data_IF_154759125969
#
_entry.id   IF_154759125969
#
_cell.length_a   1.000
_cell.length_b   1.000
_cell.length_c   1.000
_cell.angle_alpha   90.00
_cell.angle_beta   90.00
_cell.angle_gamma   90.00
#
_symmetry.space_group_name_H-M   'P 1'
#
loop_
_entity.id
_entity.type
_entity.pdbx_description
1 polymer ?
#
# COMPACT_ATOMS: atom_id res chain seq x y z
N UNK A 1 -6.28 -39.54 12.62
CA UNK A 1 -6.68 -40.78 13.29
C UNK A 1 -5.38 -41.31 13.12
N UNK A 2 -4.50 -41.60 14.39
CA UNK A 2 -3.16 -42.09 14.15
C UNK A 2 -3.72 -43.83 14.21
N UNK A 3 -3.11 -44.62 13.49
CA UNK A 3 -3.63 -46.08 12.58
C UNK A 3 -2.21 -46.63 12.35
N UNK A 4 -1.87 -47.60 12.77
CA UNK A 4 -0.55 -48.54 12.60
C UNK A 4 0.68 -47.29 12.23
N UNK A 5 0.52 -46.94 13.34
CA UNK A 5 2.15 -45.93 13.38
C UNK A 5 2.12 -44.91 12.02
N UNK A 6 1.17 -44.53 11.91
CA UNK A 6 0.62 -43.90 10.52
C UNK A 6 -0.26 -42.55 10.63
N UNK A 7 0.23 -41.28 10.50
CA UNK A 7 -1.05 -40.30 10.12
C UNK A 7 -1.40 -40.37 9.01
N UNK A 8 -2.79 -40.51 8.74
CA UNK A 8 -3.12 -40.50 7.50
C UNK A 8 -4.29 -39.54 7.35
N UNK A 9 -4.63 -38.63 6.67
CA UNK A 9 -4.73 -37.36 6.16
C UNK A 9 -5.45 -37.14 5.05
N UNK A 10 -6.59 -37.37 4.04
CA UNK A 10 -7.54 -36.71 3.18
C UNK A 10 -7.00 -35.28 2.78
N UNK A 11 -6.22 -34.78 1.92
CA UNK A 11 -6.50 -33.44 1.75
C UNK A 11 -7.30 -33.31 0.32
N UNK A 12 -8.80 -32.77 0.27
CA UNK A 12 -9.44 -32.25 -0.95
C UNK A 12 -9.92 -30.63 -1.52
N UNK A 13 -9.91 -30.34 -2.27
CA UNK A 13 -10.29 -28.56 -2.77
C UNK A 13 -10.78 -28.63 -3.63
N UNK A 14 -11.56 -27.52 -3.80
CA UNK A 14 -12.14 -27.22 -5.18
C UNK A 14 -10.76 -26.41 -6.26
N UNK A 15 -10.78 -26.46 -7.52
CA UNK A 15 -9.71 -25.38 -8.44
C UNK A 15 -10.52 -24.08 -8.53
N UNK A 16 -11.09 -23.88 -7.54
CA UNK A 16 -12.00 -22.57 -7.87
C UNK A 16 -10.79 -20.59 -8.04
N UNK A 17 -9.41 -20.97 -7.27
CA UNK A 17 -8.41 -20.45 -7.64
C UNK A 17 -7.09 -20.59 -8.52
N UNK A 18 -6.75 -19.99 -8.83
CA UNK A 18 -5.17 -20.35 -9.52
C UNK A 18 -4.05 -20.52 -8.47
N UNK A 19 -4.26 -20.19 -7.37
CA UNK A 19 -3.25 -20.70 -6.11
C UNK A 19 -3.53 -22.33 -6.15
N UNK A 20 -4.65 -22.62 -5.79
CA UNK A 20 -5.28 -24.20 -5.65
C UNK A 20 -5.26 -24.88 -7.05
N UNK A 21 -5.47 -24.23 -7.95
CA UNK A 21 -4.72 -24.79 -9.47
C UNK A 21 -3.40 -25.23 -9.27
N UNK A 22 -2.69 -24.49 -8.87
CA UNK A 22 -1.29 -24.95 -8.92
C UNK A 22 -0.38 -25.24 -8.12
N UNK A 23 -1.12 -25.36 -6.70
CA UNK A 23 -0.69 -26.37 -5.69
C UNK A 23 -1.33 -27.69 -5.89
N UNK A 24 -3.10 -27.66 -6.74
CA UNK A 24 -2.80 -28.82 -6.84
C UNK A 24 -1.98 -29.59 -8.39
N UNK A 25 -1.68 -29.21 -9.30
CA UNK A 25 -0.80 -29.80 -10.24
C UNK A 25 0.21 -30.00 -10.00
N UNK A 26 0.78 -29.15 -9.04
CA UNK A 26 2.19 -29.70 -8.67
C UNK A 26 2.39 -30.63 -7.84
N UNK A 27 1.32 -30.86 -6.81
CA UNK A 27 1.26 -32.19 -6.11
C UNK A 27 0.76 -33.28 -6.73
N UNK A 28 -0.05 -33.10 -7.91
CA UNK A 28 0.35 -34.45 -8.78
C UNK A 28 1.37 -34.79 -9.63
N UNK A 29 2.36 -33.78 -10.08
CA UNK A 29 3.44 -34.00 -10.89
C UNK A 29 4.32 -34.80 -9.89
N UNK A 30 4.21 -34.67 -8.25
CA UNK A 30 5.01 -35.09 -7.31
C UNK A 30 4.73 -36.78 -6.83
N UNK A 31 3.60 -37.14 -7.61
CA UNK A 31 3.38 -38.46 -7.58
C UNK A 31 3.14 -39.54 -6.16
N UNK A 32 3.98 -40.18 -5.80
CA UNK A 32 4.34 -41.34 -4.32
C UNK A 32 5.23 -39.70 -3.30
N UNK A 33 5.64 -38.87 -3.74
CA UNK A 33 6.49 -37.69 -2.98
C UNK A 33 5.24 -36.62 -2.18
N UNK A 34 4.09 -36.67 -2.71
CA UNK A 34 3.17 -35.48 -1.97
C UNK A 34 3.53 -35.53 -0.77
N UNK A 35 3.30 -36.54 0.03
CA UNK A 35 3.07 -36.48 1.48
C UNK A 35 4.45 -36.02 2.09
N UNK A 36 5.67 -36.33 1.56
CA UNK A 36 7.09 -35.83 2.23
C UNK A 36 6.99 -34.79 1.94
N UNK A 37 5.93 -33.82 0.55
CA UNK A 37 6.14 -32.61 0.72
C UNK A 37 5.56 -31.60 1.34
N UNK A 38 4.47 -31.80 1.25
CA UNK A 38 3.49 -31.83 2.64
C UNK A 38 4.19 -31.71 4.20
N UNK A 39 4.78 -32.74 4.37
CA UNK A 39 5.61 -32.86 6.18
C UNK A 39 6.80 -31.72 6.09
N UNK A 40 7.39 -31.96 5.06
CA UNK A 40 8.23 -30.49 4.67
C UNK A 40 7.67 -28.92 4.80
N UNK A 41 6.62 -29.01 4.14
CA UNK A 41 6.13 -27.60 3.87
C UNK A 41 5.53 -26.65 5.12
N UNK A 42 4.99 -28.45 6.03
CA UNK A 42 4.23 -27.86 7.45
C UNK A 42 5.58 -27.59 8.21
N UNK A 43 6.49 -28.52 8.45
CA UNK A 43 7.92 -28.37 9.33
C UNK A 43 8.04 -26.94 9.01
N UNK A 44 8.97 -26.55 7.89
CA UNK A 44 8.66 -25.21 7.72
C UNK A 44 8.27 -24.24 7.63
N UNK A 45 6.78 -24.53 8.07
CA UNK A 45 6.04 -23.20 8.43
C UNK A 45 5.92 -23.35 10.06
N UNK A 46 5.99 -24.24 10.50
CA UNK A 46 5.73 -24.25 12.04
C UNK A 46 7.47 -24.00 12.59
N UNK A 47 8.59 -24.21 11.84
CA UNK A 47 9.63 -23.64 11.97
C UNK A 47 9.64 -22.26 11.80
N UNK A 48 9.33 -21.19 11.36
CA UNK A 48 8.71 -19.83 11.22
C UNK A 48 7.53 -19.47 11.94
N UNK A 49 6.88 -20.44 12.33
CA UNK A 49 5.95 -20.14 13.28
C UNK A 49 5.58 -20.66 14.82
N UNK A 50 6.70 -20.63 15.56
CA UNK A 50 6.42 -21.69 16.53
C UNK A 50 5.33 -21.52 17.29
N UNK A 51 4.54 -19.96 17.56
CA UNK A 51 3.40 -20.09 18.15
C UNK A 51 2.47 -21.10 17.61
N UNK A 52 2.47 -21.25 16.48
CA UNK A 52 1.24 -22.65 16.10
C UNK A 52 1.43 -24.22 17.22
N UNK A 53 2.30 -24.08 17.52
CA UNK A 53 2.65 -25.50 18.45
C UNK A 53 2.17 -25.27 19.90
N UNK A 54 1.84 -24.24 20.17
CA UNK A 54 0.74 -23.62 21.71
C UNK A 54 -0.21 -24.44 21.59
N UNK A 55 -0.50 -24.73 22.98
CA UNK A 55 -1.95 -25.32 23.47
C UNK A 55 -3.05 -24.88 22.79
N UNK A 56 -2.77 -23.20 23.14
CA UNK A 56 -4.03 -22.19 22.80
C UNK A 56 -4.21 -21.97 21.81
N UNK A 57 -2.92 -21.99 20.71
CA UNK A 57 -3.02 -21.26 19.48
C UNK A 57 -3.90 -21.79 18.45
N UNK A 58 -5.59 -21.18 17.83
CA UNK A 58 -6.07 -21.27 16.95
C UNK A 58 -5.48 -20.65 15.53
N UNK A 59 -5.19 -21.68 14.41
CA UNK A 59 -4.95 -21.23 12.83
C UNK A 59 -6.11 -20.70 12.56
N UNK A 60 -6.36 -19.45 11.89
CA UNK A 60 -7.31 -19.02 11.22
C UNK A 60 -6.75 -18.62 9.90
N UNK A 61 -7.68 -19.19 9.17
CA UNK A 61 -7.32 -19.42 7.67
C UNK A 61 -8.50 -18.37 7.11
N UNK A 62 -8.09 -17.13 6.80
CA UNK A 62 -8.80 -16.06 6.51
C UNK A 62 -8.29 -15.84 4.93
N UNK A 63 -9.45 -16.58 4.10
CA UNK A 63 -9.00 -16.46 2.73
C UNK A 63 -9.56 -14.48 1.78
N UNK A 64 -8.60 -13.98 1.90
CA UNK A 64 -8.68 -12.66 1.73
C UNK A 64 -8.60 -12.85 0.41
N UNK A 65 -9.72 -12.41 -0.40
CA UNK A 65 -9.02 -12.33 -2.07
C UNK A 65 -8.12 -11.26 -2.24
N UNK A 66 -7.68 -11.75 -2.77
CA UNK A 66 -6.23 -10.91 -3.34
C UNK A 66 -6.47 -9.90 -4.33
N UNK A 67 -6.89 -8.74 -4.18
CA UNK A 67 -7.18 -7.62 -5.25
C UNK A 67 -6.67 -8.12 -6.61
N UNK A 68 -7.35 -8.25 -7.50
CA UNK A 68 -6.72 -7.91 -8.74
C UNK A 68 -6.09 -7.18 -9.18
N UNK A 69 -4.91 -7.02 -9.93
CA UNK A 69 -3.80 -5.93 -10.30
C UNK A 69 -4.90 -5.00 -10.87
N UNK A 70 -5.92 -5.84 -11.96
CA UNK A 70 -6.69 -4.27 -12.48
C UNK A 70 -7.25 -3.32 -10.91
N UNK A 71 -7.37 -3.99 -10.17
CA UNK A 71 -8.32 -3.50 -8.87
C UNK A 71 -6.89 -2.71 -8.20
N UNK A 72 -6.13 -3.02 -8.06
CA UNK A 72 -4.79 -2.40 -7.48
C UNK A 72 -4.52 -1.11 -8.35
N UNK A 73 -4.50 -1.11 -9.69
CA UNK A 73 -4.01 0.02 -10.43
C UNK A 73 -5.17 0.72 -10.53
N UNK A 74 -6.75 0.60 -10.37
CA UNK A 74 -7.53 1.21 -9.76
C UNK A 74 -7.37 2.45 -8.78
N UNK A 75 -7.06 1.49 -7.82
CA UNK A 75 -7.07 2.02 -6.24
C UNK A 75 -5.63 3.40 -6.46
N UNK A 76 -4.70 3.09 -7.44
CA UNK A 76 -3.88 3.97 -7.12
C UNK A 76 -4.15 4.91 -8.11
N UNK A 77 -4.66 5.07 -8.99
CA UNK A 77 -5.40 6.22 -10.15
C UNK A 77 -6.22 7.05 -9.18
N UNK A 78 -7.17 6.41 -8.35
CA UNK A 78 -8.02 6.79 -7.38
C UNK A 78 -7.60 7.95 -7.02
N UNK A 79 -6.24 7.29 -6.18
CA UNK A 79 -5.31 8.29 -4.71
C UNK A 79 -4.82 9.11 -5.86
N UNK A 80 -4.02 8.97 -7.17
CA UNK A 80 -3.58 10.09 -7.43
C UNK A 80 -4.49 10.81 -8.01
N UNK A 81 -5.72 10.93 -8.59
CA UNK A 81 -6.53 11.92 -9.06
C UNK A 81 -7.17 12.51 -7.80
N UNK A 82 -7.20 11.95 -6.05
CA UNK A 82 -7.54 12.58 -4.77
C UNK A 82 -6.31 13.34 -4.71
N UNK A 83 -5.04 13.06 -5.03
CA UNK A 83 -4.20 14.14 -4.60
C UNK A 83 -4.12 15.03 -5.14
N UNK A 84 -4.38 15.12 -6.76
CA UNK A 84 -4.01 16.33 -7.62
C UNK A 84 -5.19 17.54 -7.64
N UNK A 85 -6.91 16.74 -7.26
CA UNK A 85 -7.83 17.71 -6.22
C UNK A 85 -7.48 18.19 -5.86
N UNK A 86 -7.05 17.68 -4.28
CA UNK A 86 -6.58 18.71 -3.27
C UNK A 86 -5.22 19.37 -3.68
N UNK A 87 -4.41 19.28 -4.63
CA UNK A 87 -3.36 20.18 -4.51
C UNK A 87 -4.01 21.27 -5.50
N UNK A 88 -4.71 21.13 -5.69
CA UNK A 88 -5.83 22.37 -7.17
C UNK A 88 -6.58 22.74 -6.32
N UNK A 89 -7.35 22.19 -5.15
CA UNK A 89 -8.16 22.92 -4.62
C UNK A 89 -7.29 23.70 -3.39
N UNK A 90 -5.95 23.71 -2.71
CA UNK A 90 -4.79 24.16 -2.07
C UNK A 90 -4.20 25.64 -2.92
N UNK A 91 -3.52 25.64 -4.18
CA UNK A 91 -3.77 26.32 -5.02
C UNK A 91 -4.92 27.38 -4.84
N UNK A 92 -6.01 26.92 -5.84
CA UNK A 92 -7.02 27.60 -5.50
C UNK A 92 -6.99 28.53 -4.29
N UNK A 93 -7.33 28.16 -3.27
CA UNK A 93 -6.88 28.83 -2.12
C UNK A 93 -5.73 29.81 -1.54
N UNK A 94 -4.79 29.28 -2.51
CA UNK A 94 -3.19 30.74 -2.37
C UNK A 94 -3.91 31.37 -3.25
N UNK A 95 -4.12 31.22 -4.43
CA UNK A 95 -4.53 32.34 -5.44
C UNK A 95 -5.95 33.54 -4.79
N UNK A 96 -6.62 32.74 -3.79
CA UNK A 96 -6.92 33.86 -3.07
C UNK A 96 -6.74 34.52 -2.06
N UNK A 97 -5.48 33.79 -1.72
CA UNK A 97 -4.82 35.22 -0.37
C UNK A 97 -3.97 35.56 -1.21
N UNK A 98 -3.80 35.91 -2.96
CA UNK A 98 -3.13 36.45 -3.25
C UNK A 98 -3.84 37.77 -3.81
N UNK A 99 -4.75 37.57 -3.79
CA UNK A 99 -5.75 38.97 -4.20
C UNK A 99 -6.38 39.60 -3.33
N UNK A 100 -5.93 40.32 -2.60
CA UNK A 100 -5.96 41.33 -1.11
C UNK A 100 -5.10 41.80 -0.87
N UNK A 101 -3.53 41.91 -1.28
CA UNK A 101 -2.73 43.57 -1.29
C UNK A 101 -3.00 44.42 -2.66
N UNK A 102 -4.30 44.93 -2.93
CA UNK A 102 -3.79 46.13 -3.36
C UNK A 102 -2.96 46.98 -2.76
N UNK A 103 -1.26 46.80 -3.21
CA UNK A 103 -0.49 47.76 -2.84
C UNK A 103 -0.47 49.09 -3.68
N UNK A 104 -1.24 50.19 -2.52
CA UNK A 104 -1.55 51.42 -2.76
C UNK A 104 0.08 51.75 -3.46
N UNK A 105 0.37 52.39 -4.71
CA UNK A 105 1.47 52.68 -4.95
C UNK A 105 2.13 53.43 -3.91
N UNK A 106 3.52 54.24 -4.54
CA UNK A 106 4.05 54.89 -3.27
C UNK A 106 4.08 56.01 -3.48
N UNK A 107 3.02 56.55 -2.03
CA UNK A 107 2.41 57.95 -1.53
C UNK A 107 3.21 58.99 -2.20
N UNK A 108 2.94 60.30 -2.64
CA UNK A 108 3.98 61.16 -2.76
C UNK A 108 4.91 61.98 -1.57
N UNK A 109 4.94 61.56 -0.31
CA UNK A 109 5.58 61.68 0.77
C UNK A 109 6.81 60.51 0.00
N UNK A 110 6.75 59.37 -0.45
CA UNK A 110 7.44 58.06 -0.21
C UNK A 110 8.70 58.54 -1.38
N UNK A 111 7.81 59.20 -2.43
CA UNK A 111 8.32 59.76 -3.79
C UNK A 111 9.39 61.01 -3.66
N UNK A 112 8.90 62.03 -2.54
CA UNK A 112 9.69 62.84 -2.18
C UNK A 112 11.11 62.61 -0.52
N UNK A 113 10.68 61.74 -0.15
CA UNK A 113 11.88 61.03 0.33
C UNK A 113 12.75 60.46 -0.27
N UNK A 114 12.59 59.91 -1.59
CA UNK A 114 13.35 59.58 -2.51
C UNK A 114 14.40 60.15 -3.36
N UNK A 115 13.56 61.65 -3.37
CA UNK A 115 13.82 62.71 -4.23
C UNK A 115 15.26 63.57 -3.34
N UNK A 116 15.17 63.45 -2.18
CA UNK A 116 15.92 64.46 -1.35
C UNK A 116 17.19 63.48 -1.06
N UNK A 117 17.38 62.54 -1.30
CA UNK A 117 18.39 61.31 -1.18
C UNK A 117 19.09 62.00 -2.31
N UNK A 118 18.58 62.43 -3.38
CA UNK A 118 19.25 62.93 -4.81
C UNK A 118 20.32 64.07 -4.59
N UNK A 119 20.02 65.14 -3.85
CA UNK A 119 19.98 66.05 -3.30
C UNK A 119 21.57 66.25 -2.77
N UNK A 120 21.96 65.27 -1.94
CA UNK A 120 23.11 65.21 -1.73
C UNK A 120 24.02 64.73 -2.59
N UNK A 121 24.31 64.74 -4.10
CA UNK A 121 25.08 64.35 -4.77
C UNK A 121 25.44 65.62 -5.50
N UNK A 122 24.73 66.92 -5.07
CA UNK A 122 24.91 68.50 -5.52
C UNK A 122 25.88 69.29 -4.81
N UNK A 123 26.91 68.54 -3.54
CA UNK A 123 27.11 69.45 -2.91
C UNK A 123 29.26 69.41 -3.32
#
# INVERSE_FOLDING_TARGET
MLKDDKYRFCLGWSRDSAEKAAVGDLLEKLNNRKSEFIIQAVWEYIGHHPEVMTESARIVIAVRATPTDEQKLAQIQSMIDASIERLRDSLKLQNKQGQQEETDGPSDKDLDDMLSNLDIFNQ
#
